data_IF_146312705232
#
_entry.id   IF_146312705232
#
_cell.length_a   1.000
_cell.length_b   1.000
_cell.length_c   1.000
_cell.angle_alpha   90.00
_cell.angle_beta   90.00
_cell.angle_gamma   90.00
#
_symmetry.space_group_name_H-M   'P 1'
#
loop_
_entity.id
_entity.type
_entity.pdbx_description
1 polymer ?
#
# COMPACT_ATOMS: atom_id res chain seq x y z
N UNK A 1 2.93 4.35 -5.52
CA UNK A 1 1.92 5.84 -6.15
C UNK A 1 1.49 6.72 -5.15
N UNK A 2 1.00 6.26 -4.05
CA UNK A 2 0.66 7.01 -2.44
C UNK A 2 1.72 8.07 -2.16
N UNK A 3 3.00 8.15 -2.19
CA UNK A 3 3.78 9.04 -1.79
C UNK A 3 3.64 10.23 -2.77
N UNK A 4 3.97 9.91 -3.94
CA UNK A 4 3.93 10.77 -5.02
C UNK A 4 1.95 11.54 -4.77
N UNK A 5 1.32 10.77 -4.04
CA UNK A 5 -0.31 11.48 -4.21
C UNK A 5 0.02 12.51 -2.77
N UNK A 6 0.45 11.65 -1.98
CA UNK A 6 0.48 12.50 -0.64
C UNK A 6 1.65 14.18 -0.73
N UNK A 7 2.84 13.80 -1.82
CA UNK A 7 3.45 14.85 -1.87
C UNK A 7 2.73 15.77 -2.98
N UNK A 8 1.57 15.37 -3.40
CA UNK A 8 1.01 16.07 -4.50
C UNK A 8 0.00 17.26 -3.42
N UNK A 9 -0.37 16.59 -2.22
CA UNK A 9 -1.48 17.15 -1.13
C UNK A 9 -1.11 17.87 -0.25
N UNK A 10 0.49 17.90 -0.02
CA UNK A 10 1.64 19.19 0.68
C UNK A 10 1.92 19.51 -0.15
N UNK A 11 1.87 19.92 -1.38
CA UNK A 11 2.41 21.08 -1.80
C UNK A 11 1.67 22.24 -1.91
N UNK A 12 2.73 23.09 -1.41
CA UNK A 12 1.78 24.68 -1.58
C UNK A 12 1.76 25.11 -0.20
N UNK A 13 2.12 23.88 0.89
CA UNK A 13 1.23 23.74 2.06
C UNK A 13 2.69 23.99 3.16
N UNK A 14 2.43 25.46 3.71
CA UNK A 14 3.82 25.54 4.67
C UNK A 14 3.70 24.87 6.06
N UNK A 15 4.67 23.92 6.04
CA UNK A 15 5.24 23.37 7.14
C UNK A 15 4.00 22.71 8.33
N UNK A 16 2.81 22.74 7.84
CA UNK A 16 1.67 22.29 8.85
C UNK A 16 1.74 20.77 9.57
N UNK A 17 1.49 20.95 10.79
CA UNK A 17 1.73 19.69 11.42
C UNK A 17 0.90 18.55 10.99
N UNK A 18 1.28 17.87 9.95
CA UNK A 18 0.61 16.62 9.62
C UNK A 18 -0.09 15.62 10.75
N UNK A 19 -1.64 15.96 10.68
CA UNK A 19 -1.96 15.03 11.57
C UNK A 19 -2.44 13.96 11.67
N UNK A 20 -2.37 12.92 10.42
CA UNK A 20 -2.19 11.60 9.76
C UNK A 20 -2.10 11.86 8.15
N UNK A 21 -1.64 10.71 7.80
CA UNK A 21 -1.00 9.93 6.39
C UNK A 21 -2.26 8.86 6.61
N UNK A 22 -3.03 8.44 5.25
CA UNK A 22 -3.60 7.50 4.69
C UNK A 22 -3.20 6.74 3.37
N UNK A 23 -2.62 5.44 3.78
CA UNK A 23 -1.74 4.75 2.80
C UNK A 23 -2.78 3.92 2.05
N UNK A 24 -3.45 4.37 0.96
CA UNK A 24 -4.22 3.46 0.48
C UNK A 24 -3.75 1.90 -0.66
N UNK A 25 -4.40 0.79 -0.06
CA UNK A 25 -4.04 -0.67 -0.32
C UNK A 25 -4.73 -0.90 -1.92
N UNK A 26 -4.33 -1.85 -2.24
CA UNK A 26 -5.13 -2.56 -2.76
C UNK A 26 -5.90 -3.97 -2.27
N UNK A 27 -5.10 -4.21 -1.85
CA UNK A 27 -5.35 -5.30 -0.71
C UNK A 27 -4.86 -6.58 -1.61
N UNK A 28 -4.47 -7.00 -2.87
CA UNK A 28 -3.66 -7.60 -3.74
C UNK A 28 -4.81 -8.92 -4.32
N UNK A 29 -4.53 -10.03 -4.35
CA UNK A 29 -5.56 -10.65 -4.75
C UNK A 29 -5.83 -11.63 -4.18
N UNK A 30 -5.34 -11.79 -2.81
CA UNK A 30 -5.63 -12.81 -1.73
C UNK A 30 -7.25 -12.03 -0.11
N UNK A 31 -6.85 -10.39 -1.07
CA UNK A 31 -7.97 -9.69 -0.14
C UNK A 31 -8.99 -10.43 0.29
N UNK A 32 -9.45 -11.16 -0.88
CA UNK A 32 -11.05 -11.84 -0.11
C UNK A 32 -10.85 -13.33 0.15
N UNK A 33 -9.17 -14.17 0.07
CA UNK A 33 -9.16 -15.25 0.20
C UNK A 33 -8.90 -15.87 1.93
N UNK A 34 -9.39 -17.09 2.06
CA UNK A 34 -9.59 -17.21 3.40
C UNK A 34 -8.08 -17.88 3.41
N UNK A 35 -7.78 -17.61 5.00
CA UNK A 35 -6.51 -18.44 5.69
C UNK A 35 -6.19 -19.39 5.08
N UNK A 36 -6.87 -20.81 4.95
CA UNK A 36 -6.25 -22.36 4.13
C UNK A 36 -6.02 -21.67 2.44
N UNK A 37 -6.74 -21.04 2.13
CA UNK A 37 -6.39 -20.62 0.25
C UNK A 37 -5.17 -19.93 0.85
N UNK A 38 -4.98 -18.80 1.02
CA UNK A 38 -3.46 -18.35 1.27
C UNK A 38 -2.35 -19.42 1.63
N UNK A 39 -3.00 -20.12 2.22
CA UNK A 39 -1.66 -21.30 3.08
C UNK A 39 -1.12 -22.17 1.98
N UNK A 40 -2.20 -22.31 1.03
CA UNK A 40 -2.10 -23.11 -0.33
C UNK A 40 -1.75 -22.40 -1.59
N UNK A 41 -2.01 -21.32 -2.00
CA UNK A 41 -1.21 -20.18 -2.40
C UNK A 41 -0.43 -20.58 -3.31
N UNK A 42 0.16 -20.57 -4.76
CA UNK A 42 0.78 -20.40 -5.88
C UNK A 42 1.48 -19.06 -5.85
N UNK A 43 2.45 -19.14 -6.69
CA UNK A 43 3.30 -18.37 -7.42
C UNK A 43 2.33 -17.98 -8.74
N UNK A 44 1.84 -18.24 -9.28
CA UNK A 44 0.85 -18.10 -10.54
C UNK A 44 -0.58 -17.01 -9.73
N UNK A 45 -0.99 -17.91 -8.72
CA UNK A 45 -1.77 -17.10 -8.44
C UNK A 45 -1.60 -15.87 -7.53
N UNK A 46 -0.88 -15.49 -7.00
CA UNK A 46 0.07 -14.18 -6.37
C UNK A 46 0.41 -13.64 -7.36
N UNK A 47 0.61 -13.81 -8.80
CA UNK A 47 0.99 -12.59 -9.68
C UNK A 47 0.15 -12.13 -10.94
N UNK A 48 -1.80 -12.38 -10.11
CA UNK A 48 -2.47 -12.65 -10.69
C UNK A 48 -3.32 -11.16 -10.34
N UNK A 49 -2.52 -10.45 -10.20
CA UNK A 49 -2.98 -8.54 -9.38
C UNK A 49 -4.10 -8.15 -10.34
N UNK A 50 -5.12 -7.60 -9.06
CA UNK A 50 -6.88 -7.17 -9.75
C UNK A 50 -6.96 -5.81 -10.44
N UNK A 51 -5.59 -5.50 -10.28
CA UNK A 51 -5.79 -3.81 -11.07
C UNK A 51 -4.79 -3.34 -11.56
N UNK A 52 -3.27 -3.96 -11.09
CA UNK A 52 -2.16 -3.28 -11.54
C UNK A 52 -1.26 -4.36 -12.73
N UNK A 53 -0.66 -4.09 -13.72
CA UNK A 53 0.05 -4.78 -14.31
C UNK A 53 1.35 -4.87 -13.57
N UNK A 54 2.41 -5.32 -12.97
CA UNK A 54 3.75 -5.00 -12.17
C UNK A 54 4.90 -6.22 -12.92
N UNK A 55 5.82 -5.35 -12.35
CA UNK A 55 6.87 -6.80 -12.68
C UNK A 55 6.49 -7.52 -10.87
N UNK A 56 7.55 -9.24 -11.32
CA UNK A 56 6.62 -10.19 -10.41
C UNK A 56 6.74 -9.65 -8.99
N UNK A 57 7.99 -9.37 -8.08
CA UNK A 57 8.70 -8.77 -6.65
C UNK A 57 7.47 -7.94 -6.33
N UNK A 58 7.37 -7.09 -6.92
CA UNK A 58 6.20 -6.27 -6.01
C UNK A 58 4.71 -6.58 -6.33
N UNK A 59 4.46 -7.37 -7.33
CA UNK A 59 3.21 -8.32 -7.76
C UNK A 59 2.82 -9.23 -5.90
N UNK A 60 4.07 -10.32 -6.03
CA UNK A 60 4.17 -10.82 -4.72
C UNK A 60 4.47 -9.81 -3.21
N UNK A 61 4.56 -8.74 -3.36
CA UNK A 61 4.72 -8.09 -1.96
C UNK A 61 3.14 -7.42 -1.79
N UNK A 62 2.46 -6.93 -2.81
CA UNK A 62 1.35 -6.82 -3.06
C UNK A 62 0.58 -7.99 -2.56
N UNK A 63 0.35 -9.02 -3.31
CA UNK A 63 -0.42 -10.13 -2.64
C UNK A 63 -0.16 -10.94 -1.17
N UNK A 64 1.33 -10.65 -0.79
CA UNK A 64 1.55 -10.07 0.77
C UNK A 64 1.12 -9.40 1.79
N UNK A 65 0.58 -8.51 0.90
CA UNK A 65 0.94 -6.73 1.54
C UNK A 65 2.17 -6.21 2.58
N UNK A 66 3.16 -7.01 2.52
CA UNK A 66 4.60 -6.52 2.30
C UNK A 66 4.95 -5.04 1.72
N UNK A 67 4.20 -5.08 0.41
CA UNK A 67 4.47 -3.65 -0.25
C UNK A 67 4.21 -2.48 0.72
N UNK A 68 2.45 -3.08 1.28
CA UNK A 68 2.54 -1.68 2.08
C UNK A 68 3.25 -1.46 3.28
N UNK A 69 3.89 -2.44 3.69
CA UNK A 69 4.18 -2.51 4.72
C UNK A 69 5.28 -1.84 4.75
N UNK A 70 6.27 -1.78 3.41
CA UNK A 70 7.95 -1.32 3.08
C UNK A 70 7.40 0.47 3.12
N UNK A 71 6.00 0.69 2.04
CA UNK A 71 5.93 2.02 1.61
C UNK A 71 5.13 2.95 3.03
N UNK A 72 4.96 2.16 4.21
CA UNK A 72 4.80 2.25 5.72
C UNK A 72 5.89 3.50 5.82
N UNK A 73 7.31 2.44 6.08
CA UNK A 73 8.56 2.48 6.36
C UNK A 73 8.88 3.81 5.85
N UNK A 74 8.98 4.07 3.86
CA UNK A 74 9.31 4.86 3.48
C UNK A 74 8.52 6.15 3.78
N UNK A 75 7.16 5.91 3.92
CA UNK A 75 5.96 7.36 4.15
C UNK A 75 6.72 7.79 5.54
N UNK A 76 7.15 6.89 6.81
CA UNK A 76 8.27 7.59 7.95
C UNK A 76 9.33 8.40 7.52
N UNK A 77 9.88 8.22 6.51
CA UNK A 77 11.25 8.87 6.25
C UNK A 77 10.82 9.92 5.35
N UNK A 78 9.70 9.58 4.45
CA UNK A 78 9.83 10.88 3.38
C UNK A 78 9.15 12.14 4.28
N UNK A 79 8.12 11.79 5.27
CA UNK A 79 7.63 13.06 5.28
C UNK A 79 7.59 13.71 6.90
N UNK A 80 8.34 12.23 7.37
CA UNK A 80 9.15 13.08 8.98
C UNK A 80 7.63 12.33 9.80
N UNK A 81 7.03 11.84 9.47
CA UNK A 81 6.50 11.14 10.69
C UNK A 81 6.68 9.64 11.58
N UNK A 82 5.92 9.69 12.93
CA UNK A 82 6.33 8.83 13.40
C UNK A 82 5.00 7.38 13.35
N UNK A 83 5.00 6.41 13.05
CA UNK A 83 4.30 5.29 12.39
C UNK A 83 2.60 5.51 12.97
N UNK A 84 2.69 5.75 14.10
CA UNK A 84 1.37 5.85 14.94
C UNK A 84 0.45 7.26 14.16
N UNK A 85 1.51 8.13 12.86
CA UNK A 85 0.29 8.93 12.32
C UNK A 85 0.44 8.27 11.09
N UNK A 86 0.75 7.13 10.45
CA UNK A 86 0.63 6.61 9.35
C UNK A 86 -0.50 5.28 9.15
N UNK A 87 -1.49 5.80 9.19
CA UNK A 87 -2.64 4.77 8.94
C UNK A 87 -2.97 3.95 7.72
N UNK A 88 -3.45 3.12 7.59
CA UNK A 88 -3.72 2.05 6.08
C UNK A 88 -5.20 1.84 5.89
N UNK A 89 -5.22 2.09 4.63
CA UNK A 89 -7.00 1.17 4.40
C UNK A 89 -7.50 0.45 3.15
N UNK A 90 -7.72 -0.18 3.19
CA UNK A 90 -8.25 -0.99 1.82
C UNK A 90 -9.00 -0.40 0.84
N UNK A 91 -8.45 -0.01 -0.24
CA UNK A 91 -9.38 0.75 -1.45
C UNK A 91 -8.84 -0.05 -2.63
N UNK A 92 -9.75 -1.07 -3.09
CA UNK A 92 -9.46 -2.19 -4.07
C UNK A 92 -9.70 -1.29 -5.50
N UNK A 93 -10.08 -0.36 -5.69
CA UNK A 93 -10.38 0.58 -6.72
C UNK A 93 -9.13 0.96 -7.46
N UNK A 94 -8.76 1.34 -6.11
CA UNK A 94 -7.04 1.85 -6.38
C UNK A 94 -7.18 3.57 -7.15
N UNK A 95 -8.37 4.13 -6.63
CA UNK A 95 -8.41 5.31 -7.51
C UNK A 95 -9.40 6.34 -6.28
N UNK A 96 -9.10 7.12 -5.76
CA UNK A 96 -8.87 7.89 -4.70
C UNK A 96 -10.30 9.11 -4.93
#
# INVERSE_FOLDING_TARGET
>A
SEHSAIFQCLDGQQNQSIKRIVLTASGGPFREATKEQIQNATVKEALNHPTWDMGPKITIDSASMMNKALEIIEAHWLFDLPSDKIDVIIHPQSIV
#
